data_IF_751821605639
#
_entry.id   IF_751821605639
#
_cell.length_a   1.000
_cell.length_b   1.000
_cell.length_c   1.000
_cell.angle_alpha   90.00
_cell.angle_beta   90.00
_cell.angle_gamma   90.00
#
_symmetry.space_group_name_H-M   'P 1'
#
loop_
_entity.id
_entity.type
_entity.pdbx_description
1 polymer ?
#
# COMPACT_ATOMS: atom_id res chain seq x y z
N UNK A 1 -12.38 8.69 31.57
CA UNK A 1 -11.83 8.16 30.35
C UNK A 1 -12.19 8.78 29.05
N UNK A 2 -10.51 9.62 29.03
CA UNK A 2 -10.45 10.37 27.48
C UNK A 2 -10.63 9.08 26.31
N UNK A 3 -11.02 9.01 25.48
CA UNK A 3 -10.76 8.18 24.11
C UNK A 3 -10.01 9.22 23.69
N UNK A 4 -8.66 8.86 23.77
CA UNK A 4 -7.52 9.23 22.54
C UNK A 4 -8.29 8.98 21.00
N UNK A 5 -8.88 10.00 20.43
CA UNK A 5 -9.53 9.74 19.22
C UNK A 5 -8.24 9.75 18.21
N UNK A 6 -8.15 8.85 18.10
CA UNK A 6 -7.44 8.12 17.02
C UNK A 6 -7.34 9.03 15.86
N UNK A 7 -6.15 9.54 15.01
CA UNK A 7 -5.74 10.16 14.19
C UNK A 7 -6.31 9.66 12.74
N UNK A 8 -7.60 10.30 12.50
CA UNK A 8 -8.07 10.68 11.22
C UNK A 8 -7.28 11.40 10.35
N UNK A 9 -7.50 10.46 8.99
CA UNK A 9 -6.71 11.32 7.99
C UNK A 9 -7.50 12.72 7.28
N UNK A 10 -6.67 13.94 7.39
CA UNK A 10 -6.91 14.92 6.87
C UNK A 10 -6.18 16.02 6.20
N UNK A 11 -7.29 16.60 4.96
CA UNK A 11 -6.53 17.02 3.88
C UNK A 11 -4.43 16.45 3.33
N UNK A 12 -3.73 17.20 3.86
CA UNK A 12 -2.57 16.40 3.49
C UNK A 12 -2.26 14.85 3.71
N UNK A 13 -3.13 14.15 4.34
CA UNK A 13 -2.57 12.98 4.66
C UNK A 13 -3.20 11.80 3.51
N UNK A 14 -4.00 12.71 2.56
CA UNK A 14 -4.31 11.68 1.02
C UNK A 14 -3.27 11.70 0.04
N UNK A 15 -1.91 12.23 0.59
CA UNK A 15 -0.52 12.31 -0.70
C UNK A 15 -0.44 11.23 -0.81
N UNK A 16 -0.13 10.09 0.55
CA UNK A 16 0.18 9.00 0.78
C UNK A 16 -0.40 7.68 -0.66
N UNK A 17 -1.62 7.91 -0.19
CA UNK A 17 -2.78 7.37 -1.00
C UNK A 17 -2.65 7.57 -2.49
N UNK A 18 -2.71 9.18 -2.60
CA UNK A 18 -2.37 9.45 -4.06
C UNK A 18 -1.18 8.89 -4.72
N UNK A 19 -0.41 9.43 -4.28
CA UNK A 19 1.17 8.78 -4.70
C UNK A 19 1.12 7.07 -5.39
N UNK A 20 0.07 6.27 -3.86
CA UNK A 20 0.39 5.14 -4.00
C UNK A 20 -0.47 4.78 -5.65
N UNK A 21 -1.76 5.35 -5.46
CA UNK A 21 -2.64 5.19 -6.70
C UNK A 21 -1.87 5.51 -8.25
N UNK A 22 -1.10 6.68 -7.97
CA UNK A 22 -0.38 7.07 -8.88
C UNK A 22 0.88 5.83 -9.67
N UNK A 23 1.50 5.31 -8.52
CA UNK A 23 2.44 4.21 -8.57
C UNK A 23 1.80 2.88 -9.47
N UNK A 24 0.45 2.33 -8.83
CA UNK A 24 -0.04 1.83 -9.75
C UNK A 24 -0.81 1.94 -10.73
N UNK A 25 -0.77 2.49 -11.38
CA UNK A 25 -1.64 3.04 -13.03
C UNK A 25 -0.33 3.22 -13.71
N UNK A 26 0.93 4.31 -13.22
CA UNK A 26 1.61 5.02 -14.21
C UNK A 26 2.87 4.04 -14.42
N UNK A 27 3.39 3.30 -13.06
CA UNK A 27 4.13 2.28 -13.29
C UNK A 27 4.69 0.95 -14.04
N UNK A 28 3.25 0.32 -14.39
CA UNK A 28 3.35 -0.73 -15.49
C UNK A 28 3.82 0.18 -16.65
N UNK A 29 3.10 0.92 -16.95
CA UNK A 29 2.95 1.87 -18.34
C UNK A 29 4.66 2.43 -18.65
N UNK A 30 5.14 2.73 -17.44
CA UNK A 30 6.56 3.31 -17.80
C UNK A 30 7.29 2.39 -17.45
N UNK A 31 7.21 0.92 -16.81
CA UNK A 31 7.87 -0.92 -17.26
C UNK A 31 8.13 -0.85 -18.74
N UNK A 32 6.39 -1.07 -19.07
CA UNK A 32 6.59 -1.54 -20.52
C UNK A 32 7.26 -0.90 -21.37
N UNK A 33 7.07 0.50 -21.82
CA UNK A 33 8.19 1.12 -22.33
C UNK A 33 9.69 1.32 -22.25
N UNK A 34 10.08 0.41 -21.08
CA UNK A 34 11.41 0.75 -20.97
C UNK A 34 12.34 -0.45 -20.89
N UNK A 35 11.33 -1.69 -20.56
CA UNK A 35 11.67 -3.09 -20.52
C UNK A 35 11.18 -3.90 -21.69
N UNK A 36 12.12 -5.38 -22.34
CA UNK A 36 11.32 -6.18 -22.88
C UNK A 36 10.51 -7.11 -22.62
N UNK A 37 9.87 -7.57 -23.65
CA UNK A 37 8.29 -8.19 -22.59
C UNK A 37 8.64 -9.28 -22.00
N UNK A 38 9.46 -10.48 -21.89
CA UNK A 38 9.85 -11.27 -20.93
C UNK A 38 9.99 -10.37 -19.49
N UNK A 39 10.97 -9.76 -19.45
CA UNK A 39 10.92 -9.38 -18.11
C UNK A 39 10.37 -8.60 -17.28
N UNK A 40 9.48 -7.50 -18.26
CA UNK A 40 8.56 -6.50 -17.91
C UNK A 40 7.25 -6.93 -16.67
N UNK A 41 7.14 -8.38 -17.03
CA UNK A 41 5.91 -8.91 -16.24
C UNK A 41 6.37 -9.27 -14.49
N UNK A 42 7.49 -9.62 -14.46
CA UNK A 42 8.22 -10.07 -13.25
C UNK A 42 8.47 -9.23 -12.45
N UNK A 43 9.27 -7.56 -13.25
CA UNK A 43 9.06 -6.57 -12.36
C UNK A 43 8.73 -5.80 -12.37
N UNK A 44 7.33 -5.69 -13.08
CA UNK A 44 5.81 -4.69 -12.56
C UNK A 44 5.05 -5.54 -11.12
N UNK A 45 5.27 -7.18 -11.06
CA UNK A 45 4.91 -7.35 -9.90
C UNK A 45 5.97 -7.18 -8.53
N UNK A 46 7.20 -7.10 -8.81
CA UNK A 46 8.02 -7.33 -7.97
C UNK A 46 7.97 -5.49 -7.46
N UNK A 47 7.66 -4.84 -7.92
CA UNK A 47 7.84 -3.13 -7.95
C UNK A 47 6.39 -2.62 -7.38
N UNK A 48 5.45 -2.98 -8.21
CA UNK A 48 3.89 -2.96 -7.42
C UNK A 48 4.28 -3.41 -5.82
N UNK A 49 4.58 -4.65 -5.61
CA UNK A 49 4.53 -5.30 -4.25
C UNK A 49 5.29 -4.03 -3.09
N UNK A 50 6.50 -4.04 -3.98
CA UNK A 50 7.64 -3.36 -2.90
C UNK A 50 6.34 -1.65 -2.63
N UNK A 51 6.49 -1.08 -4.19
CA UNK A 51 5.05 0.04 -3.55
C UNK A 51 4.19 0.23 -2.60
N UNK A 52 3.47 -1.21 -2.54
CA UNK A 52 2.34 -1.47 -1.75
C UNK A 52 3.14 -1.85 -0.29
N UNK A 53 3.51 -2.55 -0.01
CA UNK A 53 4.30 -2.99 0.88
C UNK A 53 5.12 -1.35 1.67
N UNK A 54 6.01 -0.76 0.51
CA UNK A 54 6.59 0.68 1.56
C UNK A 54 5.28 1.25 2.17
N UNK A 55 4.54 1.56 0.95
CA UNK A 55 3.72 2.91 1.20
C UNK A 55 2.86 2.26 2.47
N UNK A 56 2.08 0.92 2.42
CA UNK A 56 1.41 0.69 3.80
C UNK A 56 2.17 0.30 5.16
N UNK A 57 3.36 0.08 4.95
CA UNK A 57 3.92 0.07 6.21
C UNK A 57 4.37 1.95 6.66
N UNK A 58 4.64 2.33 6.02
CA UNK A 58 4.72 4.05 6.05
C UNK A 58 3.10 4.96 6.46
N UNK A 59 2.46 4.13 5.80
CA UNK A 59 0.56 4.54 6.29
C UNK A 59 0.36 4.26 7.59
N UNK A 60 0.69 2.95 8.24
CA UNK A 60 0.69 2.03 9.26
C UNK A 60 1.52 2.88 10.27
N UNK A 61 2.56 3.29 10.09
CA UNK A 61 3.59 3.91 11.23
C UNK A 61 2.81 5.30 11.38
N UNK A 62 2.26 5.74 10.33
CA UNK A 62 1.59 7.19 10.58
C UNK A 62 0.23 7.54 11.27
N UNK A 63 -0.58 5.90 10.97
CA UNK A 63 -1.86 5.85 10.85
C UNK A 63 -2.32 4.99 11.89
N UNK A 64 -3.36 4.32 12.42
CA UNK A 64 -3.66 3.21 12.61
C UNK A 64 -4.13 2.41 11.22
N UNK A 65 -3.38 1.21 11.09
CA UNK A 65 -3.73 0.33 10.09
C UNK A 65 -5.43 -0.11 9.97
N UNK A 66 -5.58 0.62 8.84
CA UNK A 66 -6.90 0.05 8.84
C UNK A 66 -7.21 -0.40 6.97
N UNK A 67 -8.54 -0.65 7.17
CA UNK A 67 -8.80 -1.64 5.81
C UNK A 67 -8.79 -0.15 4.60
N UNK A 68 -8.86 0.79 4.53
CA UNK A 68 -8.77 2.10 3.58
C UNK A 68 -7.86 1.66 2.69
N UNK A 69 -7.08 1.63 2.78
CA UNK A 69 -5.80 1.49 2.22
C UNK A 69 -5.46 0.24 1.19
N UNK A 70 -5.52 -1.08 1.77
CA UNK A 70 -5.99 -2.05 1.02
C UNK A 70 -7.07 -2.36 -0.06
N UNK A 71 -8.29 -1.55 0.30
CA UNK A 71 -9.10 -1.44 -0.36
C UNK A 71 -9.05 -0.75 -1.57
N UNK A 72 -8.63 0.49 -1.54
CA UNK A 72 -7.82 1.54 -2.14
C UNK A 72 -7.36 0.76 -3.30
N UNK A 73 -6.03 -0.15 -2.83
CA UNK A 73 -4.84 -0.43 -3.77
C UNK A 73 -5.89 -2.24 -4.70
N UNK A 74 -7.08 -2.46 -4.15
CA UNK A 74 -7.44 -4.20 -4.39
C UNK A 74 -8.12 -3.27 -5.88
N UNK A 75 -9.26 -1.90 -5.57
CA UNK A 75 -9.86 -1.54 -6.33
C UNK A 75 -9.51 -0.97 -7.19
N UNK A 76 -8.05 0.04 -7.50
CA UNK A 76 -7.27 0.74 -8.41
C UNK A 76 -6.68 -0.63 -9.21
N UNK A 77 -6.11 -1.26 -8.41
CA UNK A 77 -5.13 -2.67 -9.10
C UNK A 77 -6.13 -3.29 -9.77
N UNK A 78 -7.06 -3.92 -9.77
CA UNK A 78 -8.37 -4.33 -10.20
C UNK A 78 -8.73 -3.60 -11.68
N UNK A 79 -8.78 -1.63 -11.97
CA UNK A 79 -8.73 -1.49 -12.54
C UNK A 79 -7.83 -1.44 -14.01
N UNK A 80 -6.28 -1.05 -13.53
CA UNK A 80 -5.64 -1.55 -13.96
C UNK A 80 -5.33 -2.60 -15.02
N UNK A 81 -5.55 -4.30 -14.33
CA UNK A 81 -5.46 -5.29 -14.95
C UNK A 81 -6.91 -5.38 -15.88
N UNK A 82 -7.57 -4.17 -15.98
CA UNK A 82 -8.75 -4.41 -17.24
C UNK A 82 -8.37 -3.48 -18.12
N UNK A 83 -6.97 -2.54 -17.79
CA UNK A 83 -6.30 -1.80 -18.77
C UNK A 83 -4.98 -2.39 -19.81
N UNK A 84 -4.42 -3.22 -18.55
CA UNK A 84 -2.67 -2.95 -19.16
C UNK A 84 -2.33 -4.66 -18.86
N UNK A 85 -3.24 -5.36 -18.09
CA UNK A 85 -2.68 -7.06 -18.18
C UNK A 85 -3.86 -7.85 -18.42
N UNK A 86 -3.56 -9.15 -18.67
CA UNK A 86 -4.45 -10.53 -19.38
C UNK A 86 -5.20 -10.96 -18.22
N UNK A 87 -6.14 -11.34 -18.28
CA UNK A 87 -7.39 -11.61 -17.48
C UNK A 87 -6.20 -12.53 -15.89
N UNK A 88 -5.79 -13.40 -16.23
CA UNK A 88 -4.98 -14.61 -15.05
C UNK A 88 -4.34 -13.36 -14.47
N UNK A 89 -4.13 -12.24 -14.52
CA UNK A 89 -3.56 -11.20 -13.63
C UNK A 89 -4.34 -10.78 -12.44
N UNK A 90 -5.56 -11.18 -12.60
CA UNK A 90 -6.67 -10.74 -11.43
C UNK A 90 -6.24 -11.46 -9.85
N UNK A 91 -5.51 -12.42 -10.11
CA UNK A 91 -5.32 -12.74 -8.43
C UNK A 91 -4.11 -12.09 -7.96
N UNK A 92 -3.52 -11.41 -8.54
CA UNK A 92 -2.26 -10.01 -7.92
C UNK A 92 -3.74 -9.19 -6.65
N UNK A 93 -4.67 -8.84 -7.19
CA UNK A 93 -5.61 -8.06 -6.41
C UNK A 93 -5.79 -7.78 -4.93
N UNK A 94 -6.06 -9.65 -4.73
CA UNK A 94 -5.97 -9.73 -3.23
C UNK A 94 -4.96 -9.85 -2.68
N UNK A 95 -3.73 -10.32 -3.38
CA UNK A 95 -2.32 -9.99 -2.78
C UNK A 95 -1.57 -9.08 -2.22
N UNK A 96 -1.87 -7.91 -3.34
CA UNK A 96 -1.28 -7.15 -3.11
C UNK A 96 -2.32 -5.72 -1.71
N UNK A 97 -3.19 -6.23 -1.75
CA UNK A 97 -4.56 -5.42 -1.10
C UNK A 97 -3.98 -5.85 0.48
N UNK A 98 -3.75 -7.65 0.71
CA UNK A 98 -3.65 -8.01 1.77
C UNK A 98 -1.95 -7.72 2.14
N UNK A 99 -1.20 -7.85 1.10
CA UNK A 99 0.32 -6.90 1.26
C UNK A 99 0.10 -5.65 1.98
N UNK A 100 -0.32 -4.88 1.40
CA UNK A 100 -0.55 -3.32 2.06
C UNK A 100 -1.04 -3.45 3.19
N UNK A 101 -2.44 -4.13 3.42
CA UNK A 101 -2.37 -3.96 4.83
C UNK A 101 -1.36 -4.83 6.04
N UNK A 102 -1.00 -6.23 5.60
CA UNK A 102 -0.48 -6.72 6.12
C UNK A 102 1.55 -5.28 6.92
N UNK A 103 1.77 -4.91 5.69
CA UNK A 103 2.96 -3.91 5.59
C UNK A 103 2.19 -3.07 6.65
N UNK A 104 0.91 -2.38 6.70
CA UNK A 104 0.56 -1.28 7.59
C UNK A 104 0.40 -2.19 9.05
N UNK A 105 -0.13 -3.46 9.61
CA UNK A 105 -0.19 -3.94 10.51
C UNK A 105 1.42 -3.69 11.09
N UNK A 106 2.62 -3.97 10.38
CA UNK A 106 3.92 -4.06 10.91
C UNK A 106 4.19 -2.68 11.15
N UNK A 107 3.77 -1.80 10.64
CA UNK A 107 4.90 -0.23 10.63
C UNK A 107 3.70 0.04 11.90
N UNK A 108 2.34 0.19 12.38
CA UNK A 108 1.19 0.30 13.32
C UNK A 108 2.37 0.70 14.78
N UNK A 109 2.59 1.26 15.20
CA UNK A 109 3.41 1.62 16.35
C UNK A 109 2.44 1.23 17.27
N UNK A 110 2.45 0.40 18.44
CA UNK A 110 1.54 0.00 19.30
C UNK A 110 1.69 0.86 20.58
N UNK A 111 0.47 1.42 21.31
CA UNK A 111 0.49 2.25 22.78
C UNK A 111 0.70 0.92 23.58
N UNK A 112 2.32 0.79 23.59
CA UNK A 112 2.89 0.70 24.73
C UNK A 112 4.57 0.52 25.35
N UNK A 113 5.07 1.03 24.21
CA UNK A 113 6.78 1.06 24.26
C UNK A 113 7.29 1.96 24.98
N UNK A 114 5.92 2.94 25.40
CA UNK A 114 6.53 4.30 26.40
C UNK A 114 6.56 3.94 27.96
N UNK A 115 5.94 2.81 28.55
CA UNK A 115 6.02 2.79 30.32
C UNK A 115 7.07 1.97 30.59
N UNK A 116 7.93 1.83 29.91
CA UNK A 116 9.49 0.85 30.97
C UNK A 116 10.55 1.97 30.73
N UNK A 117 10.18 2.91 30.29
CA UNK A 117 11.50 4.09 30.64
C UNK A 117 10.79 5.30 31.52
N UNK A 118 10.21 5.55 32.74
CA UNK A 118 10.13 6.14 33.31
C UNK A 118 10.17 5.55 34.64
N UNK A 119 10.59 4.41 34.86
CA UNK A 119 10.70 3.80 36.28
C UNK A 119 12.10 3.35 36.28
N UNK A 120 12.71 4.46 37.01
CA UNK A 120 14.32 4.75 37.35
C UNK A 120 14.50 5.54 37.82
#
# INVERSE_FOLDING_TARGET
>A
MTEEKEPERKGKDWTLPCVLIAWLFLMPVAVHMLVDAPLAGWLIVILVGLGCAVVGAVDGYRFRASLTLPLLVALVFWATVALYYNEGTWWYVPIFGLLTWFAAKIGEKRPGSRRVREGF
#
